data_IF_953989461255
#
_entry.id   IF_953989461255
#
_cell.length_a   1.000
_cell.length_b   1.000
_cell.length_c   1.000
_cell.angle_alpha   90.00
_cell.angle_beta   90.00
_cell.angle_gamma   90.00
#
_symmetry.space_group_name_H-M   'P 1'
#
loop_
_entity.id
_entity.type
_entity.pdbx_description
1 polymer ?
#
# COMPACT_ATOMS: atom_id res chain seq x y z
N UNK A 1 -22.95 -1.62 11.09
CA UNK A 1 -22.57 -1.41 9.34
C UNK A 1 -22.20 -1.95 8.83
N UNK A 2 -22.91 -2.84 7.73
CA UNK A 2 -22.74 -3.68 6.78
C UNK A 2 -22.10 -2.96 5.66
N UNK A 3 -21.17 -2.98 4.79
CA UNK A 3 -21.10 -1.87 3.67
C UNK A 3 -21.22 -2.76 2.48
N UNK A 4 -21.96 -2.76 1.92
CA UNK A 4 -22.68 -3.44 0.35
C UNK A 4 -21.53 -3.80 -0.37
N UNK A 5 -21.22 -4.65 -1.28
CA UNK A 5 -19.50 -4.97 -1.90
C UNK A 5 -19.88 -4.78 -3.33
N UNK A 6 -20.82 -3.65 -3.66
CA UNK A 6 -20.80 -3.36 -4.79
C UNK A 6 -20.03 -2.77 -5.67
N UNK A 7 -19.24 -2.62 -5.67
CA UNK A 7 -17.08 -2.61 -6.29
C UNK A 7 -17.75 -0.97 -6.65
N UNK A 8 -17.39 -0.08 -5.66
CA UNK A 8 -16.82 1.36 -5.90
C UNK A 8 -16.08 1.38 -6.82
N UNK A 9 -15.96 2.74 -7.36
CA UNK A 9 -14.31 2.88 -8.06
C UNK A 9 -13.47 3.28 -6.89
N UNK A 10 -12.06 2.41 -6.98
CA UNK A 10 -11.53 2.51 -5.50
C UNK A 10 -10.07 3.58 -6.32
N UNK A 11 -9.52 4.24 -5.44
CA UNK A 11 -8.47 5.21 -5.95
C UNK A 11 -7.00 4.54 -4.78
N UNK A 12 -5.89 4.87 -5.48
CA UNK A 12 -4.72 4.55 -4.49
C UNK A 12 -4.25 5.56 -4.25
N UNK A 13 -3.64 5.82 -3.04
CA UNK A 13 -3.33 6.90 -2.67
C UNK A 13 -2.14 6.83 -1.37
N UNK A 14 -0.73 7.01 -1.81
CA UNK A 14 0.36 6.67 -1.10
C UNK A 14 1.31 7.45 -1.10
N UNK A 15 1.94 7.89 0.29
CA UNK A 15 3.41 8.87 0.56
C UNK A 15 4.38 7.77 0.48
N UNK A 16 5.75 8.64 -0.21
CA UNK A 16 6.83 8.21 0.85
C UNK A 16 6.94 9.49 1.26
N UNK A 17 7.78 9.45 2.95
CA UNK A 17 8.67 10.06 3.63
C UNK A 17 10.60 9.59 3.88
N UNK A 18 10.83 10.56 3.76
CA UNK A 18 12.74 10.51 4.05
C UNK A 18 12.81 9.93 5.66
N UNK A 19 13.77 9.69 6.05
CA UNK A 19 14.14 9.70 7.59
C UNK A 19 13.89 10.93 8.76
N UNK A 20 13.40 12.03 7.99
CA UNK A 20 13.23 13.27 8.39
C UNK A 20 11.57 13.48 8.69
N UNK A 21 10.97 12.50 8.19
CA UNK A 21 9.90 12.59 7.65
C UNK A 21 9.18 13.60 6.50
N UNK A 22 10.18 14.33 5.79
CA UNK A 22 9.67 15.16 4.92
C UNK A 22 9.17 14.22 3.55
N UNK A 23 8.17 15.02 3.12
CA UNK A 23 7.34 14.23 2.19
C UNK A 23 8.35 14.22 0.78
N UNK A 24 8.83 13.02 0.30
CA UNK A 24 9.52 12.65 -1.15
C UNK A 24 8.75 12.95 -2.19
N UNK A 25 7.08 12.10 -2.29
CA UNK A 25 6.78 11.64 -3.28
C UNK A 25 5.62 11.33 -2.87
N UNK A 26 4.11 11.62 -3.63
CA UNK A 26 2.78 11.06 -3.17
C UNK A 26 2.78 10.12 -4.78
N UNK A 27 2.12 8.88 -4.49
CA UNK A 27 1.75 8.33 -5.55
C UNK A 27 -0.09 8.13 -5.82
N UNK A 28 -0.61 8.32 -6.97
CA UNK A 28 -2.01 8.24 -6.85
C UNK A 28 -2.52 7.95 -8.28
N UNK A 29 -3.25 6.83 -8.29
CA UNK A 29 -3.73 6.16 -9.51
C UNK A 29 -5.36 5.53 -9.43
N UNK A 30 -5.85 5.44 -10.22
CA UNK A 30 -7.29 5.13 -10.21
C UNK A 30 -6.66 3.02 -10.51
N UNK A 31 -7.57 2.20 -9.70
CA UNK A 31 -7.75 0.78 -9.71
C UNK A 31 -8.76 0.41 -9.79
N UNK A 32 -9.94 0.84 -10.66
CA UNK A 32 -10.98 0.24 -11.02
C UNK A 32 -12.10 0.04 -9.86
N UNK A 33 -12.43 -1.22 -9.94
CA UNK A 33 -13.02 -1.96 -9.00
C UNK A 33 -12.18 -2.88 -8.58
N UNK A 34 -12.06 -2.97 -6.94
CA UNK A 34 -11.68 -4.09 -6.52
C UNK A 34 -12.15 -3.89 -4.84
N UNK A 35 -11.92 -4.78 -4.01
CA UNK A 35 -12.42 -4.95 -2.20
C UNK A 35 -11.00 -3.65 -1.79
N UNK A 36 -11.28 -3.38 -0.45
CA UNK A 36 -10.88 -2.19 0.35
C UNK A 36 -9.67 -3.23 0.84
N UNK A 37 -9.43 -4.39 1.10
CA UNK A 37 -8.70 -5.03 1.03
C UNK A 37 -6.94 -5.70 0.29
N UNK A 38 -7.67 -5.60 -1.36
CA UNK A 38 -7.28 -5.60 -2.45
C UNK A 38 -6.77 -4.49 -3.03
N UNK A 39 -7.39 -2.94 -2.51
CA UNK A 39 -6.74 -1.60 -2.82
C UNK A 39 -5.79 -1.36 -1.98
N UNK A 40 -5.56 -1.94 -0.67
CA UNK A 40 -4.47 -1.60 0.33
C UNK A 40 -3.19 -2.56 0.02
N UNK A 41 -3.35 -3.61 -0.87
CA UNK A 41 -2.08 -4.08 -1.11
C UNK A 41 -1.86 -3.59 -2.37
N UNK A 42 -2.29 -3.03 -3.30
CA UNK A 42 -2.18 -2.49 -4.65
C UNK A 42 -1.19 -1.07 -3.98
N UNK A 43 -1.63 -0.83 -3.33
CA UNK A 43 -1.16 0.65 -2.70
C UNK A 43 0.47 0.12 -2.28
N UNK A 44 0.30 -0.61 -1.23
CA UNK A 44 1.32 -1.30 -1.07
C UNK A 44 2.69 -1.88 -2.04
N UNK A 45 2.10 -2.71 -3.23
CA UNK A 45 2.88 -3.12 -3.72
C UNK A 45 3.18 -2.12 -4.87
N UNK A 46 2.95 -1.07 -5.62
CA UNK A 46 2.71 0.76 -6.27
C UNK A 46 4.04 1.24 -5.38
N UNK A 47 3.77 1.21 -3.81
CA UNK A 47 5.22 1.99 -2.99
C UNK A 47 6.38 0.94 -3.14
N UNK A 48 6.00 -0.10 -2.84
CA UNK A 48 7.85 -0.89 -3.05
C UNK A 48 8.33 -1.11 -4.71
N UNK A 49 7.39 -0.89 -5.40
CA UNK A 49 8.10 -0.84 -7.01
C UNK A 49 8.51 0.56 -7.07
N UNK A 50 8.43 1.65 -6.71
CA UNK A 50 8.57 2.78 -6.39
C UNK A 50 9.85 3.16 -5.54
N UNK A 51 10.02 2.27 -4.72
CA UNK A 51 11.23 2.52 -3.83
C UNK A 51 12.45 1.69 -4.40
N UNK A 52 11.73 0.42 -4.88
CA UNK A 52 12.73 -0.54 -5.95
C UNK A 52 13.67 0.48 -6.78
N UNK A 53 12.65 0.56 -7.47
CA UNK A 53 12.94 1.88 -8.58
C UNK A 53 13.92 3.05 -8.36
N UNK A 54 13.51 3.42 -7.46
CA UNK A 54 14.82 4.39 -6.39
C UNK A 54 15.89 3.84 -5.81
N UNK A 55 16.25 2.56 -5.70
CA UNK A 55 16.53 2.13 -4.85
C UNK A 55 16.91 2.27 -3.72
N UNK A 56 15.48 2.93 -3.27
CA UNK A 56 15.58 3.01 -1.58
C UNK A 56 16.05 1.72 -0.91
N UNK A 57 16.64 1.46 0.18
CA UNK A 57 16.93 0.93 1.31
C UNK A 57 16.39 0.98 2.05
N UNK A 58 16.33 0.01 3.85
CA UNK A 58 15.78 -0.15 5.22
C UNK A 58 14.15 0.80 4.81
N UNK A 59 13.17 0.57 3.89
CA UNK A 59 11.99 0.75 3.87
C UNK A 59 10.94 0.39 5.23
N UNK A 60 10.27 1.14 5.51
CA UNK A 60 8.80 0.88 7.06
C UNK A 60 8.12 0.93 5.61
N UNK A 61 6.94 0.21 5.73
CA UNK A 61 5.76 0.17 5.20
C UNK A 61 4.96 0.48 6.32
N UNK A 62 4.19 1.59 6.34
CA UNK A 62 3.16 1.59 7.12
C UNK A 62 1.89 1.77 6.98
N UNK A 63 0.65 0.75 7.43
CA UNK A 63 -0.65 0.45 6.37
C UNK A 63 -1.93 0.45 8.10
N UNK A 64 -2.65 0.59 7.98
CA UNK A 64 -3.98 0.74 8.55
C UNK A 64 -4.96 -0.93 8.30
N UNK A 65 -3.84 -1.99 7.39
CA UNK A 65 -4.17 -3.26 6.91
C UNK A 65 -4.08 -4.03 7.76
N UNK A 66 -4.15 -4.82 9.05
CA UNK A 66 -4.20 -5.63 9.61
C UNK A 66 -3.63 -7.09 8.80
N UNK A 67 -4.95 -7.20 7.52
CA UNK A 67 -4.59 -8.15 6.51
C UNK A 67 -3.18 -8.41 5.90
N UNK A 68 -3.04 -6.72 5.61
CA UNK A 68 -1.68 -6.74 4.73
C UNK A 68 -0.37 -6.93 5.63
N UNK A 69 -0.39 -6.25 6.85
CA UNK A 69 0.73 -6.61 7.99
C UNK A 69 0.95 -8.22 8.43
N UNK A 70 -0.39 -8.65 7.96
CA UNK A 70 -0.22 -10.77 8.24
C UNK A 70 0.54 -11.17 7.36
N UNK A 71 0.16 -10.59 5.80
CA UNK A 71 0.76 -11.09 4.32
C UNK A 71 1.76 -10.92 4.30
N UNK A 72 2.23 -10.02 4.88
CA UNK A 72 3.95 -9.43 4.16
C UNK A 72 4.93 -10.00 5.90
N UNK A 73 4.50 -10.32 6.77
CA UNK A 73 5.02 -10.50 8.08
C UNK A 73 5.21 -12.06 7.82
N UNK A 74 4.08 -12.91 6.89
CA UNK A 74 3.71 -14.03 6.94
C UNK A 74 5.22 -15.34 6.54
N UNK A 75 6.70 -14.36 6.11
CA UNK A 75 7.84 -15.09 5.43
C UNK A 75 8.48 -15.68 7.03
N UNK A 76 7.75 -15.83 8.11
CA UNK A 76 8.76 -16.25 8.75
C UNK A 76 8.23 -17.80 9.00
N UNK A 77 7.39 -18.28 8.15
CA UNK A 77 6.63 -19.76 8.08
C UNK A 77 7.39 -21.05 7.05
N UNK A 78 7.75 -20.55 6.05
CA UNK A 78 8.82 -21.45 4.84
C UNK A 78 9.64 -21.15 4.91
#
# INVERSE_FOLDING_TARGET
MRRNPGSSLASLRTVAKDEHNRWICRIERNIDRCSDEQAKLWVIYDGLQLAWSAKWTNIIVETDCALAIEALNDRLRG
#
